data_IF_908912565888
#
_entry.id   IF_908912565888
#
_cell.length_a   1.000
_cell.length_b   1.000
_cell.length_c   1.000
_cell.angle_alpha   90.00
_cell.angle_beta   90.00
_cell.angle_gamma   90.00
#
_symmetry.space_group_name_H-M   'P 1'
#
loop_
_entity.id
_entity.type
_entity.pdbx_description
1 polymer ?
#
# COMPACT_ATOMS: atom_id res chain seq x y z
N UNK A 1 3.16 -0.54 13.73
CA UNK A 1 3.24 -0.25 15.03
C UNK A 1 2.70 1.64 15.04
N UNK A 2 2.26 1.87 16.15
CA UNK A 2 1.94 3.32 15.97
C UNK A 2 2.24 3.94 17.05
N UNK A 3 3.35 3.32 17.65
CA UNK A 3 4.49 4.28 18.33
C UNK A 3 5.87 4.33 17.88
N UNK A 4 5.71 3.60 17.11
CA UNK A 4 6.99 3.66 16.19
C UNK A 4 6.79 5.09 15.24
N UNK A 5 5.58 4.97 14.81
CA UNK A 5 5.20 6.44 13.35
C UNK A 5 5.48 7.81 14.76
N UNK A 6 5.02 7.75 15.68
CA UNK A 6 5.48 8.70 16.75
C UNK A 6 6.91 8.94 16.99
N UNK A 7 7.46 7.97 17.18
CA UNK A 7 8.67 8.12 17.08
C UNK A 7 10.06 8.87 16.49
N UNK A 8 9.72 8.89 14.78
CA UNK A 8 9.44 9.36 14.10
C UNK A 8 9.87 11.20 14.06
N UNK A 9 8.98 11.45 15.17
CA UNK A 9 8.69 12.91 14.91
C UNK A 9 9.56 13.43 16.57
N UNK A 10 10.37 12.59 16.59
CA UNK A 10 11.29 12.47 17.93
C UNK A 10 10.49 12.37 19.61
N UNK A 11 10.98 11.32 20.01
CA UNK A 11 9.86 10.94 20.40
C UNK A 11 9.43 12.50 22.01
N UNK A 12 11.21 13.29 22.26
CA UNK A 12 11.02 14.36 22.98
C UNK A 12 10.43 15.22 22.85
N UNK A 13 10.51 15.42 21.33
CA UNK A 13 9.94 16.64 20.71
C UNK A 13 8.03 16.61 20.88
N UNK A 14 7.38 15.26 20.59
CA UNK A 14 6.57 15.23 20.44
C UNK A 14 5.97 15.42 21.76
N UNK A 15 5.95 15.08 23.66
CA UNK A 15 6.29 15.40 24.24
C UNK A 15 6.18 16.89 24.63
N UNK A 16 7.14 17.56 24.44
CA UNK A 16 7.04 18.93 24.40
C UNK A 16 5.89 19.71 23.79
N UNK A 17 5.49 19.43 22.98
CA UNK A 17 4.90 19.61 21.75
C UNK A 17 3.25 19.68 22.30
N UNK A 18 3.29 18.44 23.06
CA UNK A 18 1.65 18.13 23.45
C UNK A 18 1.53 19.05 24.93
N UNK A 19 2.59 18.86 26.01
CA UNK A 19 2.62 19.82 27.09
C UNK A 19 2.16 21.14 26.88
N UNK A 20 2.94 21.84 25.34
CA UNK A 20 2.92 23.17 25.06
C UNK A 20 1.19 23.40 24.42
N UNK A 21 0.55 22.23 23.85
CA UNK A 21 -0.91 22.34 23.47
C UNK A 21 -2.02 22.44 24.89
N UNK A 22 -1.61 21.34 25.74
CA UNK A 22 -2.50 21.49 27.39
C UNK A 22 -2.09 22.66 27.57
N UNK A 23 -1.23 23.28 27.59
CA UNK A 23 -0.86 24.60 28.29
C UNK A 23 -1.50 26.27 27.44
N UNK A 24 -1.40 25.41 26.20
CA UNK A 24 -1.88 26.59 25.39
C UNK A 24 -3.45 26.71 24.96
N UNK A 25 -4.03 25.25 24.93
CA UNK A 25 -5.51 25.43 25.55
C UNK A 25 -6.22 25.65 26.65
N UNK A 26 -5.52 25.28 28.31
CA UNK A 26 -5.80 25.82 29.21
C UNK A 26 -5.26 27.61 29.65
N UNK A 27 -4.58 28.01 28.89
CA UNK A 27 -4.04 29.63 29.03
C UNK A 27 -5.59 30.29 28.08
N UNK A 28 -5.18 29.79 26.89
CA UNK A 28 -7.03 29.96 26.24
C UNK A 28 -8.13 29.91 26.97
N UNK A 29 -8.65 29.33 27.44
CA UNK A 29 -9.96 28.76 28.43
C UNK A 29 -9.88 30.70 29.68
N UNK A 30 -8.50 30.60 30.01
CA UNK A 30 -8.59 31.44 31.10
C UNK A 30 -8.21 32.53 30.60
N UNK A 31 -7.84 33.39 29.74
CA UNK A 31 -7.00 34.38 28.88
C UNK A 31 -7.47 34.62 27.38
N UNK A 32 -8.28 34.02 27.43
CA UNK A 32 -9.47 34.01 25.79
C UNK A 32 -7.99 34.43 24.80
N UNK A 33 -7.01 34.12 24.76
CA UNK A 33 -6.49 34.40 23.51
C UNK A 33 -6.82 32.92 22.22
N UNK A 34 -6.32 33.98 21.18
CA UNK A 34 -6.82 32.91 20.62
C UNK A 34 -5.81 32.46 19.41
N UNK A 35 -4.42 32.60 19.40
CA UNK A 35 -3.92 32.35 18.75
C UNK A 35 -3.26 31.38 20.28
N UNK A 36 -3.35 30.83 21.53
CA UNK A 36 -3.05 29.95 21.84
C UNK A 36 -4.19 28.71 21.44
N UNK A 37 -5.32 29.45 21.66
CA UNK A 37 -6.79 28.28 20.72
C UNK A 37 -6.65 27.27 19.93
N UNK A 38 -5.67 28.04 18.96
CA UNK A 38 -5.45 27.82 17.77
C UNK A 38 -4.26 26.34 17.78
N UNK A 39 -3.75 26.66 17.72
CA UNK A 39 -2.19 26.10 18.32
C UNK A 39 -2.78 24.89 19.20
N UNK A 40 -3.48 24.94 20.73
CA UNK A 40 -3.79 24.14 21.03
C UNK A 40 -5.26 23.02 20.29
N UNK A 41 -5.61 23.38 19.25
CA UNK A 41 -6.71 22.83 18.70
C UNK A 41 -6.22 22.01 17.76
N UNK A 42 -5.12 22.72 17.18
CA UNK A 42 -4.10 22.33 15.46
C UNK A 42 -3.09 21.11 16.39
N UNK A 43 -2.49 21.30 17.55
CA UNK A 43 -1.56 19.69 17.88
C UNK A 43 -2.48 18.59 17.67
N UNK A 44 -4.18 18.81 18.51
CA UNK A 44 -4.44 17.96 19.10
C UNK A 44 -5.29 16.99 17.95
N UNK A 45 -5.59 17.73 16.72
CA UNK A 45 -6.27 17.51 15.48
C UNK A 45 -5.79 17.02 14.40
N UNK A 46 -4.20 17.51 14.66
CA UNK A 46 -3.14 16.56 13.76
C UNK A 46 -2.34 15.39 14.30
N UNK A 47 -2.40 14.90 15.54
CA UNK A 47 -1.76 14.07 16.32
C UNK A 47 -2.94 13.41 16.32
N UNK A 48 -4.22 13.63 16.12
CA UNK A 48 -5.59 12.52 16.15
C UNK A 48 -5.65 11.78 14.51
N UNK A 49 -5.11 12.94 13.71
CA UNK A 49 -5.07 11.86 12.29
C UNK A 49 -3.92 11.02 11.96
N UNK A 50 -2.91 11.80 12.44
CA UNK A 50 -1.57 10.84 12.33
C UNK A 50 -1.69 9.70 12.92
N UNK A 51 -2.39 9.59 14.34
CA UNK A 51 -2.66 8.48 15.04
C UNK A 51 -3.90 7.31 14.49
N UNK A 52 -4.83 8.04 13.27
CA UNK A 52 -5.81 7.57 12.78
C UNK A 52 -5.00 6.59 11.26
N UNK A 53 -4.31 7.22 10.77
CA UNK A 53 -3.75 7.08 9.32
C UNK A 53 -2.11 7.19 8.99
N UNK A 54 -1.20 6.45 9.15
CA UNK A 54 -0.03 6.91 8.71
C UNK A 54 0.46 8.39 8.04
N UNK A 55 -0.41 8.59 6.90
CA UNK A 55 -0.77 9.21 5.83
C UNK A 55 -0.64 10.70 6.33
N UNK A 56 -0.96 10.73 7.72
CA UNK A 56 -1.62 12.29 7.82
C UNK A 56 -0.16 12.71 9.25
N UNK A 57 0.59 11.91 9.22
CA UNK A 57 2.30 12.51 9.61
C UNK A 57 2.74 13.47 9.23
N UNK A 58 2.78 13.45 7.98
CA UNK A 58 3.23 14.98 7.33
C UNK A 58 2.12 16.37 7.65
N UNK A 59 0.90 15.96 8.13
CA UNK A 59 0.35 17.36 8.78
C UNK A 59 0.58 17.42 10.23
N UNK A 60 1.05 16.19 11.03
CA UNK A 60 1.33 16.67 12.15
C UNK A 60 2.60 17.01 12.71
N UNK A 61 3.47 17.22 11.27
CA UNK A 61 5.19 17.44 11.67
C UNK A 61 5.01 19.11 11.94
N UNK A 62 4.49 20.24 11.18
CA UNK A 62 4.93 21.09 11.41
C UNK A 62 4.04 21.87 12.62
N UNK A 63 2.68 21.30 12.72
CA UNK A 63 2.63 21.65 14.51
C UNK A 63 2.91 21.28 15.65
N UNK A 64 3.60 19.87 15.49
CA UNK A 64 5.27 19.29 16.09
C UNK A 64 6.42 20.23 16.45
N UNK A 65 6.47 20.74 15.20
CA UNK A 65 7.83 21.51 14.96
C UNK A 65 7.51 22.54 15.32
N UNK A 66 6.36 23.34 15.61
CA UNK A 66 6.01 24.67 16.24
C UNK A 66 5.92 24.64 17.73
N UNK A 67 5.31 23.60 18.04
CA UNK A 67 4.97 23.71 19.64
C UNK A 67 6.20 23.31 20.17
N UNK A 68 6.79 22.38 19.52
CA UNK A 68 8.46 21.40 20.47
C UNK A 68 9.27 22.40 20.27
N UNK A 69 9.64 23.52 19.28
CA UNK A 69 10.11 24.66 19.58
C UNK A 69 10.23 25.48 20.38
N UNK A 70 8.76 25.89 20.79
CA UNK A 70 8.17 26.48 21.80
C UNK A 70 8.36 26.09 23.44
N UNK A 71 8.29 24.65 23.23
CA UNK A 71 8.36 24.00 24.54
C UNK A 71 9.99 23.92 25.16
N UNK A 72 11.12 23.89 23.66
CA UNK A 72 12.37 23.85 23.98
C UNK A 72 12.61 25.35 24.37
N UNK A 73 12.29 26.41 23.79
CA UNK A 73 12.84 27.39 24.37
C UNK A 73 12.08 27.95 25.62
N UNK A 74 11.25 27.41 26.00
CA UNK A 74 10.58 27.62 27.36
C UNK A 74 11.70 26.74 28.74
N UNK A 75 11.90 25.77 28.32
CA UNK A 75 12.77 24.84 29.00
C UNK A 75 13.99 26.15 29.15
N UNK A 76 14.56 26.42 28.38
CA UNK A 76 15.89 26.58 27.83
C UNK A 76 15.54 28.30 28.83
N UNK A 77 15.07 28.63 28.92
CA UNK A 77 14.55 30.14 29.64
C UNK A 77 14.37 29.76 31.14
N UNK A 78 13.66 28.15 31.44
CA UNK A 78 14.09 28.03 32.79
C UNK A 78 15.54 27.29 33.26
N UNK A 79 16.19 27.22 32.33
CA UNK A 79 17.34 26.86 32.76
C UNK A 79 18.27 28.04 33.67
N UNK A 80 18.05 28.89 33.51
CA UNK A 80 18.58 30.28 33.97
C UNK A 80 20.22 29.86 33.84
N UNK A 81 20.39 29.96 32.51
CA UNK A 81 21.55 30.30 32.17
C UNK A 81 22.53 31.18 32.53
N UNK A 82 21.59 32.85 32.41
CA UNK A 82 22.46 33.60 33.36
C UNK A 82 23.00 33.22 34.84
N UNK A 83 22.51 32.79 35.76
CA UNK A 83 22.50 32.34 37.08
C UNK A 83 23.83 31.26 36.67
N UNK A 84 24.33 30.05 35.72
CA UNK A 84 25.35 29.70 35.83
C UNK A 84 26.63 30.47 35.17
N UNK A 85 26.25 31.44 34.16
CA UNK A 85 27.23 32.69 34.02
C UNK A 85 27.68 33.39 34.87
N UNK A 86 26.89 33.74 36.09
CA UNK A 86 27.14 34.58 36.89
C UNK A 86 27.79 33.56 38.39
N UNK A 87 27.21 32.18 38.48
CA UNK A 87 28.13 31.34 38.90
C UNK A 87 29.69 30.72 38.96
N UNK A 88 29.76 31.35 37.69
CA UNK A 88 30.93 30.86 36.60
C UNK A 88 31.89 31.64 36.57
N UNK A 89 31.55 33.11 36.41
CA UNK A 89 32.20 34.50 36.79
C UNK A 89 32.79 34.26 38.26
N UNK A 90 32.02 34.06 39.22
CA UNK A 90 32.30 34.03 41.17
C UNK A 90 33.22 32.72 41.25
N UNK A 91 33.23 32.09 40.52
CA UNK A 91 34.82 31.20 40.89
C UNK A 91 36.14 31.01 40.59
N UNK A 92 36.11 32.23 39.71
CA UNK A 92 37.22 32.71 39.07
C UNK A 92 37.66 32.06 37.56
N UNK A 93 37.93 32.94 36.70
CA UNK A 93 38.91 32.48 35.67
C UNK A 93 39.76 33.02 35.06
N UNK A 94 40.57 33.22 36.25
CA UNK A 94 41.98 33.61 36.00
C UNK A 94 43.39 33.10 35.68
N UNK A 95 42.78 31.93 36.18
CA UNK A 95 44.27 30.50 35.24
C UNK A 95 43.39 29.46 34.00
N UNK A 96 43.88 28.94 33.13
CA UNK A 96 43.48 28.15 32.61
C UNK A 96 42.51 26.49 33.44
N UNK A 97 43.39 26.77 34.59
CA UNK A 97 42.94 25.29 35.70
C UNK A 97 41.84 25.89 36.70
N UNK A 98 42.02 27.09 36.75
CA UNK A 98 40.73 27.38 37.55
C UNK A 98 39.55 27.83 36.76
N UNK A 99 39.48 28.01 35.08
CA UNK A 99 38.23 28.00 34.36
C UNK A 99 37.69 26.72 34.55
N UNK A 100 38.69 25.91 34.47
CA UNK A 100 37.97 24.27 34.18
C UNK A 100 37.35 24.01 35.55
N UNK A 101 38.12 24.03 36.85
CA UNK A 101 37.24 23.95 37.85
C UNK A 101 36.36 24.75 38.19
N UNK A 102 36.45 26.25 38.03
CA UNK A 102 35.21 27.19 38.43
C UNK A 102 33.91 26.55 37.24
N UNK A 103 34.59 26.41 36.03
CA UNK A 103 33.51 25.76 35.27
C UNK A 103 32.55 24.51 36.23
N UNK A 104 33.51 23.54 36.58
CA UNK A 104 32.62 22.50 37.25
C UNK A 104 31.99 22.30 38.59
N UNK A 105 32.79 23.33 38.91
CA UNK A 105 32.01 23.94 41.20
C UNK A 105 30.42 24.76 39.92
N UNK A 106 30.54 25.35 39.21
CA UNK A 106 29.14 26.34 39.08
C UNK A 106 28.57 25.17 38.27
N UNK A 107 28.10 24.30 37.19
CA UNK A 107 27.78 23.07 37.03
C UNK A 107 26.95 22.52 38.07
N UNK A 108 27.86 22.23 39.02
CA UNK A 108 27.32 21.33 39.94
C UNK A 108 26.55 22.14 41.05
N UNK A 109 26.42 23.39 41.20
CA UNK A 109 25.46 24.70 41.80
C UNK A 109 24.90 25.19 41.42
N UNK A 110 24.45 24.49 40.01
CA UNK A 110 23.25 24.71 39.29
C UNK A 110 23.01 23.58 38.42
N UNK A 111 22.42 22.28 39.69
CA UNK A 111 21.65 21.52 39.11
C UNK A 111 20.70 21.40 38.07
N UNK A 112 19.89 22.42 38.28
CA UNK A 112 18.24 22.87 37.09
C UNK A 112 19.00 22.60 35.89
N UNK A 113 20.31 23.70 35.81
CA UNK A 113 20.58 24.26 34.01
C UNK A 113 21.36 22.38 33.61
N UNK A 114 21.98 21.70 34.37
CA UNK A 114 22.73 20.93 34.00
C UNK A 114 21.52 19.56 32.91
N UNK A 115 20.47 19.85 34.08
CA UNK A 115 19.38 18.57 33.61
C UNK A 115 18.99 19.07 32.51
N UNK A 116 18.27 19.91 32.46
CA UNK A 116 17.98 20.68 30.71
C UNK A 116 18.82 20.97 29.58
N UNK A 117 20.18 21.07 30.24
CA UNK A 117 21.39 20.72 28.87
C UNK A 117 21.06 19.13 28.76
N UNK A 118 21.34 18.54 29.62
CA UNK A 118 21.42 16.86 29.13
C UNK A 118 19.82 16.36 28.37
N UNK A 119 18.76 17.18 28.48
CA UNK A 119 17.54 17.02 27.90
C UNK A 119 18.00 17.86 26.55
N UNK A 120 18.34 18.53 26.05
CA UNK A 120 19.06 19.38 25.00
C UNK A 120 20.06 18.72 24.18
N UNK A 121 20.84 17.94 24.90
CA UNK A 121 21.55 17.32 24.18
C UNK A 121 20.92 15.77 24.04
N UNK A 122 20.40 15.49 24.52
CA UNK A 122 19.94 14.31 23.96
C UNK A 122 18.66 14.50 22.74
N UNK A 123 17.81 15.82 22.74
CA UNK A 123 17.06 15.87 22.21
C UNK A 123 17.32 16.29 20.61
N UNK A 124 18.82 17.06 20.81
CA UNK A 124 19.45 17.38 19.16
C UNK A 124 20.69 15.73 18.87
N UNK A 125 20.76 15.14 19.96
CA UNK A 125 21.34 13.69 19.57
C UNK A 125 20.46 13.04 18.33
N UNK A 126 19.18 12.89 19.08
CA UNK A 126 18.10 12.30 18.30
C UNK A 126 18.10 12.72 17.19
N UNK A 127 17.29 13.95 17.06
CA UNK A 127 17.33 14.70 15.47
C UNK A 127 18.47 15.12 14.64
N UNK A 128 19.92 14.59 15.14
CA UNK A 128 20.96 14.83 14.39
C UNK A 128 21.03 13.25 13.80
N UNK A 129 20.72 12.32 14.50
CA UNK A 129 20.94 11.06 13.97
C UNK A 129 19.73 10.54 12.48
N UNK A 130 18.77 10.92 13.06
CA UNK A 130 17.12 10.90 12.25
C UNK A 130 17.57 11.76 11.03
N UNK A 131 18.38 13.29 11.26
CA UNK A 131 18.45 13.70 9.93
C UNK A 131 18.87 13.23 9.39
N UNK A 132 20.47 12.94 9.78
CA UNK A 132 22.05 12.31 8.47
C UNK A 132 20.88 11.29 8.79
N UNK A 133 20.31 10.13 9.15
CA UNK A 133 19.59 9.02 8.57
C UNK A 133 18.57 9.36 7.35
N UNK A 134 18.18 10.65 7.26
CA UNK A 134 16.96 10.66 6.42
C UNK A 134 18.06 11.16 4.87
N UNK A 135 18.97 11.72 5.56
CA UNK A 135 19.65 12.46 3.89
C UNK A 135 20.40 11.79 3.13
N UNK A 136 20.34 10.24 4.00
CA UNK A 136 21.30 8.87 3.31
C UNK A 136 19.98 7.91 2.23
N UNK A 137 20.17 8.02 1.11
CA UNK A 137 18.87 7.04 0.38
C UNK A 137 19.19 5.76 0.68
N UNK A 138 18.27 4.85 1.16
CA UNK A 138 18.06 3.49 1.62
C UNK A 138 18.50 2.13 0.76
N UNK A 139 18.52 2.98 -0.59
CA UNK A 139 18.04 1.77 -1.84
C UNK A 139 19.59 1.48 -2.22
N UNK A 140 20.70 2.28 -1.79
CA UNK A 140 22.23 2.09 -2.10
C UNK A 140 23.36 1.00 -1.14
N UNK A 141 24.10 0.55 -1.84
CA UNK A 141 24.74 -0.51 -1.08
C UNK A 141 25.61 0.28 -0.05
N UNK A 142 25.84 1.65 -0.15
CA UNK A 142 26.93 2.20 0.25
C UNK A 142 25.78 2.81 1.72
N UNK A 143 24.66 2.87 1.66
CA UNK A 143 24.18 2.87 3.06
C UNK A 143 24.71 1.75 4.12
N UNK A 144 24.82 0.59 3.33
CA UNK A 144 25.21 -0.71 4.69
C UNK A 144 26.76 -0.32 5.09
N UNK A 145 27.29 0.23 3.91
CA UNK A 145 28.80 -0.03 4.09
C UNK A 145 28.94 1.65 5.01
N UNK A 146 28.30 2.58 5.24
CA UNK A 146 28.23 3.82 5.93
C UNK A 146 27.96 3.34 7.06
N UNK A 147 26.80 2.27 7.53
CA UNK A 147 26.66 2.23 8.92
C UNK A 147 27.71 1.32 9.43
N UNK A 148 28.07 0.59 8.48
CA UNK A 148 29.24 -0.40 9.03
C UNK A 148 30.42 1.12 9.45
N UNK A 149 30.91 1.18 8.78
CA UNK A 149 32.07 2.30 9.01
C UNK A 149 31.62 3.32 10.02
N UNK A 150 30.11 3.83 10.66
CA UNK A 150 29.77 4.51 11.66
C UNK A 150 30.23 3.64 13.09
N UNK A 151 29.80 2.44 12.87
CA UNK A 151 30.01 0.85 13.89
C UNK A 151 31.69 1.30 14.10
N UNK A 152 32.69 0.59 13.49
CA UNK A 152 33.90 0.57 13.33
C UNK A 152 34.69 1.56 14.27
N UNK A 153 33.81 3.27 13.76
CA UNK A 153 34.67 4.64 14.10
C UNK A 153 34.39 4.64 15.51
N UNK A 154 33.36 4.15 16.05
CA UNK A 154 32.86 4.26 17.74
C UNK A 154 33.95 3.01 18.47
N UNK A 155 34.29 3.97 19.29
CA UNK A 155 35.74 3.19 20.12
C UNK A 155 35.00 1.81 20.96
N UNK A 156 35.18 0.68 20.25
CA UNK A 156 35.32 -0.56 21.24
C UNK A 156 34.60 -0.61 23.43
N UNK A 157 35.77 0.27 23.59
CA UNK A 157 35.90 0.63 25.05
C UNK A 157 34.30 0.93 25.36
N UNK A 158 33.65 1.75 24.40
CA UNK A 158 32.14 2.42 24.68
C UNK A 158 30.93 0.91 24.40
N UNK A 159 31.34 0.25 23.82
CA UNK A 159 30.71 -1.27 23.64
C UNK A 159 31.19 -2.61 24.75
N UNK A 160 32.56 -2.37 25.90
CA UNK A 160 32.63 -3.06 26.39
C UNK A 160 32.09 -3.22 27.77
N UNK A 161 31.18 -4.62 28.13
CA UNK A 161 30.45 -4.75 28.62
C UNK A 161 30.91 -5.01 30.24
N UNK A 162 30.58 -4.70 31.44
CA UNK A 162 31.29 -5.11 32.40
C UNK A 162 30.23 -5.41 33.19
N UNK A 163 29.94 -6.73 33.93
CA UNK A 163 29.05 -6.83 34.70
C UNK A 163 27.28 -6.41 34.49
N UNK A 164 27.07 -6.45 33.23
CA UNK A 164 25.98 -6.32 32.72
C UNK A 164 25.80 -5.05 32.51
N UNK A 165 26.66 -3.90 32.12
CA UNK A 165 26.39 -2.75 32.02
C UNK A 165 27.54 -2.78 30.53
N UNK A 166 27.00 -2.10 29.46
CA UNK A 166 27.62 -1.35 28.73
C UNK A 166 26.97 0.09 28.39
N UNK A 167 27.64 0.88 27.55
CA UNK A 167 27.48 2.44 27.38
C UNK A 167 26.37 2.44 26.21
N UNK A 168 27.24 1.25 25.16
CA UNK A 168 26.14 0.69 24.12
C UNK A 168 26.02 -0.27 23.61
N UNK A 169 25.56 -0.87 22.95
CA UNK A 169 25.10 -2.58 22.93
C UNK A 169 26.21 -3.19 22.10
N UNK A 170 26.83 -4.40 22.77
CA UNK A 170 27.93 -4.96 22.38
C UNK A 170 27.80 -6.15 21.58
N UNK A 171 27.08 -6.19 21.09
CA UNK A 171 26.53 -7.62 19.82
C UNK A 171 27.92 -6.96 19.12
N UNK A 172 27.37 -8.07 18.08
CA UNK A 172 28.37 -7.58 16.56
C UNK A 172 27.41 -7.36 15.51
N UNK A 173 28.23 -6.59 15.18
CA UNK A 173 27.34 -5.55 13.81
C UNK A 173 26.80 -6.65 13.29
N UNK A 174 25.31 -6.08 12.77
CA UNK A 174 24.20 -7.50 12.31
C UNK A 174 23.59 -6.02 10.99
N UNK A 175 23.81 -5.27 10.87
CA UNK A 175 23.21 -4.18 9.66
C UNK A 175 22.21 -3.41 10.53
N UNK A 176 22.00 -1.97 9.95
CA UNK A 176 20.63 -1.27 10.42
C UNK A 176 20.84 -0.68 11.38
N UNK A 177 22.11 -0.32 12.08
CA UNK A 177 22.31 0.04 13.84
C UNK A 177 21.95 1.27 13.49
N UNK A 178 22.40 2.40 13.33
CA UNK A 178 22.75 3.53 13.24
C UNK A 178 21.85 4.05 11.79
N UNK A 179 21.90 3.50 10.95
CA UNK A 179 20.94 3.93 9.25
C UNK A 179 20.09 2.92 8.73
N UNK A 180 19.21 3.64 8.05
CA UNK A 180 18.67 2.46 7.65
C UNK A 180 16.68 2.30 7.87
N UNK A 181 16.81 3.68 8.68
CA UNK A 181 15.11 3.83 9.78
C UNK A 181 14.27 5.35 8.51
N UNK A 182 15.58 6.13 8.30
CA UNK A 182 14.34 7.08 7.16
C UNK A 182 14.94 8.00 6.15
N UNK A 183 15.57 6.82 5.39
CA UNK A 183 16.25 7.22 4.11
C UNK A 183 15.05 7.18 2.78
N UNK A 184 14.87 7.50 1.57
CA UNK A 184 14.39 7.81 0.80
C UNK A 184 14.73 6.37 -0.29
N UNK A 185 13.60 5.33 -0.58
CA UNK A 185 14.18 4.66 -1.63
C UNK A 185 13.86 5.23 -2.92
N UNK A 186 14.88 4.31 -3.87
CA UNK A 186 14.80 4.82 -5.08
C UNK A 186 14.64 3.63 -6.41
N UNK A 187 14.17 3.84 -7.25
CA UNK A 187 13.81 2.39 -8.21
C UNK A 187 15.54 2.13 -7.87
N UNK A 188 15.36 0.74 -8.11
CA UNK A 188 16.54 -0.36 -8.52
C UNK A 188 17.11 0.12 -10.12
N UNK A 189 18.67 -0.40 -10.12
CA UNK A 189 19.42 -0.22 -11.68
C UNK A 189 18.46 -0.74 -12.62
N UNK A 190 18.14 -2.24 -12.56
CA UNK A 190 17.27 -3.22 -13.11
C UNK A 190 16.52 -2.73 -13.59
N UNK A 191 15.15 -1.80 -12.47
CA UNK A 191 13.89 -1.13 -13.02
C UNK A 191 14.41 -0.12 -13.72
N UNK A 192 15.25 0.73 -13.49
CA UNK A 192 15.89 2.24 -14.39
C UNK A 192 15.89 1.60 -15.59
N UNK A 193 16.99 0.37 -15.96
CA UNK A 193 17.52 -0.68 -17.02
C UNK A 193 16.60 -0.36 -18.17
N UNK A 194 14.91 -1.10 -17.21
CA UNK A 194 14.25 -1.80 -17.78
C UNK A 194 13.17 -0.56 -18.37
N UNK A 195 12.94 0.66 -17.93
CA UNK A 195 12.20 1.77 -18.40
C UNK A 195 13.05 2.00 -19.09
N UNK A 196 14.84 2.99 -18.96
CA UNK A 196 14.72 2.81 -20.36
C UNK A 196 15.10 2.35 -21.10
N UNK A 197 14.77 0.95 -21.46
CA UNK A 197 14.55 -0.30 -22.54
C UNK A 197 13.47 0.48 -23.46
N UNK A 198 12.28 0.58 -22.52
CA UNK A 198 10.97 0.40 -23.08
C UNK A 198 10.56 1.96 -23.26
N UNK A 199 11.56 3.41 -23.20
CA UNK A 199 11.54 4.30 -23.62
C UNK A 199 11.75 4.41 -25.16
N UNK A 200 12.99 3.75 -25.24
CA UNK A 200 13.24 3.25 -26.76
C UNK A 200 12.72 2.79 -27.43
N UNK A 201 11.70 1.84 -27.07
CA UNK A 201 10.79 1.49 -28.11
C UNK A 201 9.42 2.42 -28.55
N UNK A 202 9.18 2.03 -29.71
CA UNK A 202 8.00 2.44 -30.43
C UNK A 202 8.70 4.18 -30.58
N UNK A 203 9.53 4.81 -30.98
CA UNK A 203 9.75 5.87 -30.76
C UNK A 203 9.21 6.49 -31.79
N UNK A 204 9.02 5.99 -33.02
CA UNK A 204 8.48 6.99 -33.86
C UNK A 204 6.80 7.09 -33.89
N UNK A 205 6.53 7.04 -32.83
CA UNK A 205 5.11 6.70 -32.19
C UNK A 205 4.47 7.88 -31.87
N UNK A 206 3.63 8.72 -31.83
CA UNK A 206 3.04 9.82 -30.98
C UNK A 206 3.03 8.60 -29.58
N UNK A 207 3.07 9.70 -28.58
CA UNK A 207 2.85 9.19 -27.34
C UNK A 207 1.12 7.91 -27.15
N UNK A 208 0.58 8.97 -27.44
CA UNK A 208 -0.80 8.30 -27.64
C UNK A 208 -1.20 6.68 -28.31
N UNK A 209 -0.36 7.16 -29.14
CA UNK A 209 -0.17 5.80 -30.46
C UNK A 209 0.71 4.50 -30.07
N UNK A 210 1.44 4.57 -28.93
CA UNK A 210 2.35 3.53 -28.26
C UNK A 210 1.62 3.10 -27.59
N UNK A 211 1.91 1.35 -27.62
CA UNK A 211 1.33 0.24 -26.81
C UNK A 211 0.95 0.61 -25.75
N UNK A 212 0.05 0.32 -25.15
CA UNK A 212 -0.01 0.69 -23.80
C UNK A 212 0.81 -0.84 -22.36
N UNK A 213 1.16 -0.31 -21.79
CA UNK A 213 1.65 -1.21 -21.06
C UNK A 213 0.98 -1.75 -19.85
N UNK A 214 1.09 -3.00 -19.48
CA UNK A 214 0.04 -3.69 -18.71
C UNK A 214 1.46 -4.22 -17.34
N UNK A 215 0.83 -3.44 -16.42
CA UNK A 215 1.33 -3.53 -14.93
C UNK A 215 0.57 -3.41 -13.70
N UNK A 216 1.14 -3.72 -12.79
CA UNK A 216 0.58 -3.50 -11.53
C UNK A 216 0.76 -2.12 -11.45
N UNK A 217 -0.38 -1.29 -10.57
CA UNK A 217 -1.00 -0.10 -10.33
C UNK A 217 0.54 0.79 -9.79
N UNK A 218 1.18 0.08 -8.90
CA UNK A 218 2.49 0.80 -8.69
C UNK A 218 3.26 1.51 -9.56
N UNK A 219 3.69 0.87 -10.58
CA UNK A 219 4.60 1.01 -11.78
C UNK A 219 4.08 1.79 -12.83
N UNK A 220 2.60 2.37 -12.66
CA UNK A 220 2.49 2.76 -13.69
C UNK A 220 2.44 4.13 -14.00
N UNK A 221 3.07 5.52 -13.20
CA UNK A 221 3.92 6.49 -13.39
C UNK A 221 5.19 6.65 -13.87
N UNK A 222 5.87 5.65 -13.44
CA UNK A 222 7.11 4.88 -13.49
C UNK A 222 6.91 3.93 -15.27
N UNK A 223 6.13 4.04 -15.91
CA UNK A 223 5.94 3.44 -17.13
C UNK A 223 5.62 4.80 -18.16
N UNK A 224 4.77 5.44 -17.34
CA UNK A 224 4.05 6.78 -18.16
C UNK A 224 5.35 7.82 -18.59
N UNK A 225 5.86 7.98 -17.13
CA UNK A 225 7.21 9.09 -17.17
C UNK A 225 8.60 8.66 -17.46
N UNK A 226 9.19 7.27 -17.02
CA UNK A 226 10.68 7.29 -17.34
C UNK A 226 10.41 6.13 -18.23
N UNK A 227 9.40 5.10 -18.67
CA UNK A 227 8.53 4.26 -19.58
C UNK A 227 8.57 5.04 -20.98
N UNK A 228 7.94 6.02 -21.19
CA UNK A 228 7.38 7.09 -21.90
C UNK A 228 6.56 5.88 -23.04
N UNK A 229 5.56 5.09 -22.10
CA UNK A 229 4.32 4.32 -22.52
C UNK A 229 3.05 4.80 -22.13
N UNK A 230 1.92 4.66 -22.40
CA UNK A 230 0.59 4.64 -21.71
C UNK A 230 0.63 3.45 -20.74
N UNK A 231 -0.42 3.58 -19.70
CA UNK A 231 -0.18 2.71 -18.82
C UNK A 231 -1.68 2.25 -18.42
N UNK A 232 -2.02 0.70 -18.41
CA UNK A 232 -3.24 0.35 -18.42
C UNK A 232 -4.15 0.71 -16.99
N UNK A 233 -3.12 0.71 -15.83
CA UNK A 233 -3.54 1.36 -14.50
C UNK A 233 -2.29 1.92 -14.12
N UNK A 234 -2.58 2.76 -13.06
CA UNK A 234 -1.67 3.67 -12.46
C UNK A 234 -1.73 4.00 -10.78
N UNK A 235 -1.01 5.05 -10.33
CA UNK A 235 -1.15 5.05 -9.13
C UNK A 235 -1.86 5.68 -8.48
N UNK A 236 -2.89 6.30 -9.01
CA UNK A 236 -4.41 6.86 -9.02
C UNK A 236 -5.17 5.83 -8.30
N UNK A 237 -4.94 4.90 -8.54
CA UNK A 237 -5.90 3.09 -8.48
C UNK A 237 -6.61 3.75 -9.73
N UNK A 238 -6.24 3.93 -10.47
CA UNK A 238 -7.03 3.88 -11.73
C UNK A 238 -6.74 2.35 -12.55
N UNK A 239 -8.00 2.03 -13.09
CA UNK A 239 -7.73 0.99 -14.00
C UNK A 239 -7.04 -0.67 -13.67
N UNK A 240 -7.38 -0.69 -12.37
CA UNK A 240 -6.67 -1.86 -11.12
C UNK A 240 -7.41 -3.13 -11.79
N UNK A 241 -9.03 -3.06 -11.71
CA UNK A 241 -9.81 -4.66 -12.66
C UNK A 241 -8.85 -4.78 -13.64
N UNK A 242 -8.86 -3.66 -14.81
CA UNK A 242 -8.17 -4.56 -15.80
C UNK A 242 -6.88 -5.36 -15.91
N UNK A 243 -6.11 -4.59 -15.14
CA UNK A 243 -4.31 -4.74 -14.61
C UNK A 243 -3.93 -6.24 -13.78
N UNK A 244 -5.25 -5.91 -13.11
CA UNK A 244 -4.81 -6.87 -12.12
C UNK A 244 -5.96 -8.16 -12.70
N UNK A 245 -7.12 -8.03 -13.23
CA UNK A 245 -7.81 -9.63 -14.06
C UNK A 245 -6.65 -10.01 -15.04
N UNK A 246 -6.04 -9.21 -15.64
CA UNK A 246 -4.97 -9.93 -16.26
C UNK A 246 -3.80 -10.04 -16.16
N UNK A 247 -3.04 -9.89 -14.97
CA UNK A 247 -1.97 -10.33 -14.31
C UNK A 247 -2.62 -11.81 -13.46
N UNK A 248 -3.65 -11.75 -13.02
CA UNK A 248 -4.17 -12.85 -12.25
C UNK A 248 -4.83 -13.79 -12.92
N UNK A 249 -4.77 -13.62 -14.30
CA UNK A 249 -5.36 -14.49 -15.77
C UNK A 249 -4.66 -15.77 -15.35
N UNK A 250 -5.88 -16.92 -15.15
CA UNK A 250 -5.59 -18.61 -14.58
C UNK A 250 -4.66 -18.93 -15.78
N UNK A 251 -5.11 -18.62 -17.25
CA UNK A 251 -4.06 -19.15 -18.50
C UNK A 251 -4.12 -18.43 -19.37
N UNK A 252 -3.57 -17.99 -20.56
CA UNK A 252 -3.25 -16.93 -21.49
C UNK A 252 -4.22 -17.05 -22.52
N UNK A 253 -5.69 -18.17 -22.58
CA UNK A 253 -6.80 -17.87 -23.32
C UNK A 253 -7.54 -16.78 -22.78
N UNK A 254 -7.64 -16.80 -21.27
CA UNK A 254 -8.21 -15.52 -20.58
C UNK A 254 -7.46 -14.52 -20.48
N UNK A 255 -6.16 -14.60 -20.45
CA UNK A 255 -5.51 -12.91 -20.37
C UNK A 255 -5.69 -12.54 -21.72
N UNK A 256 -5.56 -13.17 -22.93
CA UNK A 256 -6.09 -12.67 -24.29
C UNK A 256 -7.41 -12.24 -24.59
N UNK A 257 -8.54 -12.88 -23.81
CA UNK A 257 -9.88 -12.39 -23.98
C UNK A 257 -9.92 -11.40 -23.24
N UNK A 258 -9.28 -10.99 -22.03
CA UNK A 258 -9.25 -9.59 -21.21
C UNK A 258 -8.34 -8.96 -22.25
N UNK A 259 -7.32 -9.04 -22.58
CA UNK A 259 -7.26 -8.19 -23.90
C UNK A 259 -7.55 -7.14 -25.51
N UNK A 260 -8.97 -8.53 -25.63
CA UNK A 260 -9.37 -7.80 -26.65
C UNK A 260 -10.70 -7.27 -25.94
N UNK A 261 -11.08 -7.64 -24.34
CA UNK A 261 -12.14 -6.84 -23.84
C UNK A 261 -12.04 -5.48 -23.57
N UNK A 262 -10.64 -5.46 -23.23
CA UNK A 262 -9.81 -4.38 -22.64
C UNK A 262 -9.79 -3.06 -23.95
N UNK A 263 -9.60 -3.33 -25.58
CA UNK A 263 -9.17 -2.90 -26.64
C UNK A 263 -11.02 -2.60 -26.44
N UNK A 264 -11.60 -3.59 -26.71
CA UNK A 264 -13.60 -3.09 -27.25
C UNK A 264 -13.80 -1.59 -26.09
N UNK A 265 -13.76 -1.64 -25.09
CA UNK A 265 -14.15 -1.11 -24.42
C UNK A 265 -13.06 0.55 -24.41
N UNK A 266 -11.85 0.42 -24.45
CA UNK A 266 -11.33 1.71 -25.40
C UNK A 266 -12.17 1.83 -27.25
N UNK A 267 -12.28 1.19 -27.83
CA UNK A 267 -12.98 1.38 -29.14
C UNK A 267 -14.70 1.79 -28.71
N UNK A 268 -15.34 1.32 -27.80
CA UNK A 268 -16.56 2.24 -27.34
C UNK A 268 -16.31 3.38 -26.93
N UNK A 269 -15.00 3.75 -26.07
CA UNK A 269 -14.56 5.15 -24.95
C UNK A 269 -14.43 6.15 -26.31
N UNK A 270 -13.65 5.57 -27.29
CA UNK A 270 -13.11 6.55 -28.54
C UNK A 270 -14.50 7.08 -29.29
N UNK A 271 -15.65 5.80 -29.89
CA UNK A 271 -17.01 5.89 -30.86
C UNK A 271 -17.69 6.88 -29.94
N UNK A 272 -17.69 7.22 -28.27
CA UNK A 272 -18.62 7.59 -27.31
C UNK A 272 -17.67 9.42 -28.07
N UNK A 273 -16.75 9.32 -27.70
CA UNK A 273 -15.96 10.44 -27.83
C UNK A 273 -16.32 11.46 -28.94
N UNK A 274 -16.28 10.74 -30.07
CA UNK A 274 -15.99 11.16 -31.03
C UNK A 274 -17.81 11.57 -31.80
N UNK A 275 -18.62 10.76 -31.22
CA UNK A 275 -20.33 11.25 -31.29
C UNK A 275 -20.90 10.36 -31.89
N UNK A 276 -20.14 9.18 -32.40
CA UNK A 276 -20.64 7.90 -33.15
C UNK A 276 -21.59 6.91 -32.10
N UNK A 277 -21.73 7.44 -30.82
CA UNK A 277 -22.50 6.63 -30.25
C UNK A 277 -21.47 5.84 -28.95
N UNK A 278 -22.59 4.91 -28.81
CA UNK A 278 -21.69 4.18 -27.62
C UNK A 278 -21.77 2.40 -28.44
N UNK A 279 -21.51 2.45 -29.58
CA UNK A 279 -21.42 1.35 -30.81
C UNK A 279 -19.69 1.36 -31.08
N UNK A 280 -19.25 -0.23 -31.29
CA UNK A 280 -18.29 -0.65 -31.81
C UNK A 280 -18.10 0.12 -32.57
N UNK A 281 -16.74 0.68 -33.42
CA UNK A 281 -16.56 0.91 -34.61
C UNK A 281 -16.52 -0.48 -35.76
N UNK A 282 -16.74 0.03 -37.35
CA UNK A 282 -17.08 -0.51 -38.31
C UNK A 282 -15.36 -1.24 -38.16
N UNK A 283 -14.57 -0.65 -38.17
CA UNK A 283 -13.02 -1.59 -38.67
C UNK A 283 -12.66 -2.87 -37.49
N UNK A 284 -13.19 -2.22 -36.23
CA UNK A 284 -13.25 -2.93 -34.90
C UNK A 284 -14.04 -4.25 -35.39
N UNK A 285 -15.02 -4.07 -35.63
CA UNK A 285 -16.00 -5.15 -36.06
C UNK A 285 -15.98 -6.51 -36.69
N UNK A 286 -14.96 -5.30 -37.69
CA UNK A 286 -14.03 -6.36 -38.72
C UNK A 286 -13.48 -7.40 -39.03
N UNK A 287 -12.78 -6.85 -38.00
CA UNK A 287 -11.50 -7.68 -37.34
C UNK A 287 -12.24 -8.77 -36.56
N UNK A 288 -13.02 -8.30 -35.48
CA UNK A 288 -13.42 -9.77 -34.92
C UNK A 288 -14.80 -10.51 -35.76
N UNK A 289 -15.40 -10.40 -36.96
CA UNK A 289 -15.72 -10.50 -37.50
C UNK A 289 -14.73 -11.71 -38.78
N UNK A 290 -14.02 -11.45 -38.22
CA UNK A 290 -12.72 -12.66 -39.49
C UNK A 290 -12.80 -14.00 -38.30
N UNK A 291 -13.14 -13.97 -37.16
CA UNK A 291 -12.42 -14.68 -36.12
C UNK A 291 -13.79 -15.31 -35.41
N UNK A 292 -15.08 -14.31 -35.14
CA UNK A 292 -16.01 -14.85 -34.50
C UNK A 292 -16.94 -15.40 -35.33
N UNK A 293 -18.12 -16.13 -35.31
CA UNK A 293 -18.99 -16.46 -36.08
C UNK A 293 -19.74 -14.89 -35.40
N UNK A 294 -21.19 -15.07 -36.16
CA UNK A 294 -21.92 -14.05 -36.41
C UNK A 294 -22.72 -14.46 -35.19
N UNK A 295 -22.64 -15.36 -34.57
CA UNK A 295 -23.69 -15.37 -33.14
C UNK A 295 -22.73 -15.11 -31.86
N UNK A 296 -21.30 -15.47 -32.04
CA UNK A 296 -20.37 -15.22 -31.03
C UNK A 296 -19.75 -13.47 -31.26
N UNK A 297 -19.79 -13.14 -32.12
CA UNK A 297 -19.72 -11.65 -32.47
C UNK A 297 -21.06 -10.28 -31.81
N UNK A 298 -22.35 -11.20 -31.89
CA UNK A 298 -23.38 -10.50 -31.29
C UNK A 298 -23.46 -10.46 -29.77
N UNK A 299 -23.38 -11.80 -29.29
CA UNK A 299 -22.75 -12.23 -27.71
C UNK A 299 -21.58 -11.35 -27.35
N UNK A 300 -20.61 -10.97 -27.62
CA UNK A 300 -19.44 -10.13 -27.60
C UNK A 300 -20.23 -8.68 -27.52
N UNK A 301 -20.35 -8.22 -28.37
CA UNK A 301 -20.87 -6.92 -28.74
C UNK A 301 -22.17 -6.42 -27.44
N UNK A 302 -23.45 -7.55 -27.68
CA UNK A 302 -24.26 -7.42 -26.05
C UNK A 302 -23.54 -7.40 -24.78
N UNK A 303 -22.51 -8.17 -24.58
CA UNK A 303 -22.06 -8.17 -23.48
C UNK A 303 -21.05 -6.79 -23.17
N UNK A 304 -20.43 -6.16 -24.14
CA UNK A 304 -19.82 -4.72 -24.15
C UNK A 304 -20.78 -3.72 -23.80
N UNK A 305 -21.74 -4.10 -24.60
CA UNK A 305 -22.87 -2.26 -24.97
C UNK A 305 -24.18 -2.42 -23.88
N UNK A 306 -25.10 -3.50 -23.78
CA UNK A 306 -25.57 -3.39 -23.22
C UNK A 306 -26.00 -2.66 -21.95
N UNK A 307 -26.68 -1.97 -22.04
CA UNK A 307 -27.18 -1.77 -20.87
C UNK A 307 -28.56 -1.47 -19.96
N UNK A 308 -29.25 -2.58 -21.09
CA UNK A 308 -30.49 -3.87 -20.08
C UNK A 308 -29.88 -4.37 -18.98
N UNK A 309 -30.08 -4.36 -17.96
CA UNK A 309 -30.16 -5.32 -17.02
C UNK A 309 -30.82 -5.97 -16.91
N UNK A 310 -32.07 -6.20 -17.37
CA UNK A 310 -32.77 -7.12 -17.80
C UNK A 310 -32.52 -8.44 -18.83
N UNK A 311 -31.76 -7.81 -19.54
CA UNK A 311 -31.14 -8.63 -21.18
C UNK A 311 -29.65 -9.39 -20.83
N UNK A 312 -29.09 -8.33 -19.79
CA UNK A 312 -28.02 -8.85 -19.29
C UNK A 312 -28.12 -10.21 -18.11
N UNK A 313 -29.39 -10.23 -17.32
CA UNK A 313 -29.31 -11.23 -16.56
C UNK A 313 -30.17 -12.20 -16.73
N UNK A 314 -30.19 -11.90 -17.85
CA UNK A 314 -31.11 -13.44 -18.64
C UNK A 314 -29.82 -13.97 -19.38
N UNK A 315 -28.98 -13.28 -19.63
CA UNK A 315 -27.41 -13.76 -21.01
C UNK A 315 -26.58 -14.22 -19.36
N UNK A 316 -27.13 -14.06 -18.20
CA UNK A 316 -25.73 -14.51 -16.83
C UNK A 316 -26.76 -15.88 -17.19
N UNK A 317 -28.18 -16.01 -16.66
CA UNK A 317 -28.84 -17.62 -16.63
C UNK A 317 -28.50 -18.28 -18.14
N UNK A 318 -28.70 -18.00 -19.25
CA UNK A 318 -28.81 -18.58 -19.99
C UNK A 318 -26.82 -19.08 -19.84
N UNK A 319 -26.22 -18.90 -19.84
CA UNK A 319 -24.55 -18.83 -19.91
C UNK A 319 -24.40 -18.94 -18.10
N UNK A 320 -25.34 -19.41 -17.17
CA UNK A 320 -24.75 -20.09 -15.84
C UNK A 320 -25.64 -21.08 -15.57
N UNK A 321 -24.84 -21.68 -14.41
CA UNK A 321 -25.56 -23.33 -13.54
C UNK A 321 -26.08 -22.39 -12.63
N UNK A 322 -27.66 -22.22 -12.63
CA UNK A 322 -28.51 -21.79 -11.73
C UNK A 322 -28.33 -23.03 -10.57
N UNK A 323 -28.23 -22.88 -9.05
CA UNK A 323 -28.36 -23.82 -7.92
C UNK A 323 -29.73 -24.11 -7.94
N UNK A 324 -30.28 -25.24 -8.09
CA UNK A 324 -31.93 -25.74 -8.05
C UNK A 324 -31.68 -26.33 -6.40
N UNK A 325 -31.14 -27.15 -5.92
CA UNK A 325 -31.02 -27.92 -4.69
C UNK A 325 -29.59 -27.85 -4.18
N UNK A 326 -29.64 -27.92 -2.36
CA UNK A 326 -28.27 -27.98 -1.85
C UNK A 326 -28.62 -29.18 -0.61
N UNK A 327 -27.79 -29.86 -0.34
CA UNK A 327 -27.98 -30.73 0.88
C UNK A 327 -26.63 -31.18 1.44
N UNK A 328 -26.52 -30.69 2.73
CA UNK A 328 -24.93 -30.65 3.32
C UNK A 328 -24.07 -29.84 1.80
N UNK A 329 -23.07 -30.53 1.54
CA UNK A 329 -21.86 -30.56 0.52
C UNK A 329 -22.40 -30.67 -0.92
N UNK A 330 -23.35 -31.29 -0.62
CA UNK A 330 -24.02 -32.38 -2.26
C UNK A 330 -24.99 -30.55 -2.73
N UNK A 331 -24.72 -30.23 -4.33
CA UNK A 331 -25.28 -29.03 -5.02
C UNK A 331 -25.83 -29.85 -6.22
N UNK A 332 -27.29 -29.49 -6.54
CA UNK A 332 -27.33 -29.63 -7.82
C UNK A 332 -27.95 -28.38 -8.78
N UNK A 333 -27.02 -27.88 -9.74
CA UNK A 333 -27.58 -26.65 -10.74
C UNK A 333 -28.27 -27.10 -11.85
N UNK A 334 -28.59 -26.22 -12.32
CA UNK A 334 -29.27 -26.38 -13.69
C UNK A 334 -28.64 -25.46 -14.58
N UNK A 335 -28.20 -25.64 -16.22
CA UNK A 335 -27.98 -24.75 -16.75
C UNK A 335 -27.90 -25.17 -18.16
N UNK A 336 -27.45 -24.71 -19.38
CA UNK A 336 -27.18 -24.80 -20.39
C UNK A 336 -25.73 -25.29 -20.77
N UNK A 337 -25.41 -26.35 -22.01
CA UNK A 337 -23.93 -26.71 -22.71
C UNK A 337 -23.84 -25.62 -23.66
N UNK A 338 -22.59 -25.21 -23.74
CA UNK A 338 -22.08 -24.21 -24.75
C UNK A 338 -21.41 -25.40 -25.72
N UNK A 339 -21.46 -24.59 -27.02
CA UNK A 339 -20.70 -25.14 -28.19
C UNK A 339 -20.26 -24.06 -28.92
N UNK A 340 -19.08 -24.28 -28.78
CA UNK A 340 -17.95 -23.03 -28.98
C UNK A 340 -18.26 -21.89 -28.79
N UNK A 341 -18.12 -21.77 -27.17
CA UNK A 341 -18.32 -20.85 -26.42
C UNK A 341 -19.92 -19.99 -26.26
N UNK A 342 -21.21 -20.89 -27.46
CA UNK A 342 -22.66 -20.00 -27.07
C UNK A 342 -23.10 -20.93 -26.82
N UNK A 343 -24.01 -20.59 -25.56
CA UNK A 343 -25.07 -21.39 -24.81
C UNK A 343 -25.95 -21.76 -26.07
N UNK A 344 -26.29 -23.23 -25.67
CA UNK A 344 -28.05 -24.11 -26.37
C UNK A 344 -29.00 -23.71 -24.82
N UNK A 345 -29.61 -23.19 -25.26
CA UNK A 345 -30.98 -23.07 -24.89
C UNK A 345 -32.45 -24.15 -24.99
N UNK A 346 -31.93 -24.72 -25.51
CA UNK A 346 -33.24 -25.82 -26.46
C UNK A 346 -33.04 -26.44 -25.22
N UNK A 347 -32.13 -27.19 -24.64
CA UNK A 347 -32.25 -28.51 -23.85
C UNK A 347 -31.37 -27.76 -22.33
N UNK A 348 -32.10 -28.27 -20.84
CA UNK A 348 -31.59 -28.01 -19.95
C UNK A 348 -31.11 -28.97 -19.43
N UNK A 349 -29.78 -29.27 -18.66
CA UNK A 349 -28.81 -30.16 -18.36
C UNK A 349 -28.52 -30.02 -16.56
N UNK A 350 -28.54 -31.10 -15.49
CA UNK A 350 -28.43 -31.04 -14.40
C UNK A 350 -26.54 -30.95 -14.06
N UNK A 351 -26.18 -30.35 -13.12
CA UNK A 351 -24.81 -30.40 -12.40
C UNK A 351 -24.50 -30.98 -11.31
N UNK A 352 -23.54 -32.10 -10.86
CA UNK A 352 -24.12 -32.06 -9.44
C UNK A 352 -22.22 -31.90 -9.24
N UNK A 353 -22.42 -31.34 -7.80
CA UNK A 353 -21.18 -30.96 -6.77
C UNK A 353 -21.25 -31.40 -5.95
N UNK A 354 -19.90 -32.14 -5.22
CA UNK A 354 -19.16 -32.32 -3.84
C UNK A 354 -18.51 -31.79 -2.99
N UNK A 355 -18.27 -31.06 -1.89
CA UNK A 355 -17.27 -30.25 -1.97
C UNK A 355 -16.82 -29.53 -2.78
N UNK A 356 -17.43 -28.92 -3.31
CA UNK A 356 -17.47 -27.77 -4.67
C UNK A 356 -16.99 -28.24 -5.70
N UNK A 357 -16.18 -29.71 -5.90
CA UNK A 357 -15.86 -30.43 -7.05
C UNK A 357 -17.03 -30.80 -7.64
N UNK A 358 -17.08 -31.19 -9.53
CA UNK A 358 -17.98 -31.82 -10.10
C UNK A 358 -17.83 -33.19 -10.15
N UNK A 359 -19.27 -33.59 -9.95
CA UNK A 359 -19.59 -34.81 -10.00
C UNK A 359 -19.92 -35.16 -11.52
N UNK A 360 -18.88 -36.45 -12.31
CA UNK A 360 -19.36 -36.85 -13.65
C UNK A 360 -20.28 -37.62 -13.10
N UNK A 361 -21.06 -37.14 -14.42
CA UNK A 361 -22.51 -38.37 -14.86
C UNK A 361 -21.68 -40.04 -15.66
N UNK A 362 -22.25 -40.58 -14.98
CA UNK A 362 -21.68 -42.38 -15.37
C UNK A 362 -22.82 -43.22 -15.94
N UNK A 363 -22.22 -43.19 -17.50
CA UNK A 363 -22.66 -43.70 -18.51
C UNK A 363 -23.59 -45.10 -17.97
N UNK A 364 -22.87 -46.03 -17.40
CA UNK A 364 -23.17 -47.26 -16.96
C UNK A 364 -23.83 -47.18 -15.69
N UNK A 365 -23.93 -46.03 -15.65
CA UNK A 365 -25.79 -45.96 -14.26
C UNK A 365 -26.65 -45.22 -14.42
N UNK A 366 -26.38 -44.41 -15.38
CA UNK A 366 -27.51 -43.30 -16.20
C UNK A 366 -27.35 -43.35 -17.45
N UNK A 367 -28.61 -43.70 -18.28
CA UNK A 367 -28.95 -43.10 -19.96
C UNK A 367 -28.87 -41.76 -20.64
N UNK A 368 -29.22 -41.07 -18.93
CA UNK A 368 -29.48 -39.28 -19.72
C UNK A 368 -27.88 -39.09 -19.61
N UNK A 369 -26.80 -39.39 -19.33
CA UNK A 369 -25.29 -38.77 -19.29
C UNK A 369 -25.37 -37.96 -20.41
N UNK A 370 -24.62 -36.83 -20.58
CA UNK A 370 -24.40 -35.77 -21.57
C UNK A 370 -23.26 -34.96 -21.25
N UNK A 371 -21.64 -35.44 -21.74
CA UNK A 371 -21.16 -34.25 -21.41
C UNK A 371 -20.50 -34.77 -20.09
N UNK A 372 -20.60 -35.29 -19.56
CA UNK A 372 -20.83 -35.36 -17.63
C UNK A 372 -21.82 -34.67 -16.94
N UNK A 373 -22.76 -34.09 -17.56
CA UNK A 373 -24.43 -33.60 -16.93
C UNK A 373 -25.36 -35.07 -16.96
N UNK A 374 -26.21 -34.67 -16.46
CA UNK A 374 -27.39 -35.04 -16.25
C UNK A 374 -28.86 -34.89 -17.97
N UNK A 375 -29.02 -34.88 -18.83
CA UNK A 375 -30.41 -34.97 -19.24
C UNK A 375 -31.71 -34.76 -18.83
N UNK A 376 -31.80 -35.56 -17.52
CA UNK A 376 -33.04 -35.75 -17.05
C UNK A 376 -32.61 -35.33 -15.57
N UNK A 377 -33.79 -34.57 -15.20
CA UNK A 377 -33.75 -34.29 -13.97
C UNK A 377 -34.18 -35.08 -13.07
N UNK A 378 -35.30 -36.24 -13.39
CA UNK A 378 -35.36 -37.55 -12.57
C UNK A 378 -33.98 -38.48 -12.17
N UNK A 379 -33.32 -38.55 -13.59
CA UNK A 379 -31.93 -39.61 -12.94
C UNK A 379 -30.87 -38.82 -12.51
N UNK A 380 -30.68 -37.08 -12.28
CA UNK A 380 -30.09 -36.24 -11.75
C UNK A 380 -30.61 -36.41 -10.06
N UNK A 381 -31.67 -36.20 -10.26
CA UNK A 381 -32.27 -35.96 -8.88
C UNK A 381 -31.97 -37.71 -7.72
N UNK A 382 -31.98 -38.67 -8.45
CA UNK A 382 -31.71 -40.04 -8.47
C UNK A 382 -30.76 -39.62 -7.64
N UNK A 383 -29.16 -39.38 -8.93
CA UNK A 383 -28.17 -39.34 -8.49
C UNK A 383 -27.59 -38.57 -7.04
N UNK A 384 -27.82 -37.19 -7.05
CA UNK A 384 -28.35 -36.42 -5.91
C UNK A 384 -28.50 -37.07 -4.81
N UNK A 385 -29.50 -37.82 -4.35
CA UNK A 385 -29.87 -38.32 -3.14
C UNK A 385 -29.37 -39.58 -3.00
N UNK A 386 -28.87 -39.84 -3.82
CA UNK A 386 -27.35 -41.10 -3.37
C UNK A 386 -26.61 -40.55 -2.83
N UNK A 387 -25.97 -39.55 -3.40
CA UNK A 387 -24.85 -38.88 -2.91
C UNK A 387 -25.01 -38.42 -1.53
N UNK A 388 -26.41 -37.64 -1.15
CA UNK A 388 -26.46 -37.38 0.12
C UNK A 388 -26.59 -38.25 0.99
N UNK A 389 -26.98 -39.73 0.97
CA UNK A 389 -26.96 -40.85 1.51
C UNK A 389 -25.10 -41.16 1.30
N UNK A 390 -24.39 -41.75 0.82
CA UNK A 390 -23.27 -42.08 0.43
C UNK A 390 -22.58 -41.68 1.66
N UNK A 391 -22.86 -39.72 1.71
CA UNK A 391 -21.96 -38.81 2.55
C UNK A 391 -22.61 -39.30 3.81
N UNK A 392 -23.78 -40.09 4.45
CA UNK A 392 -23.92 -40.40 6.15
C UNK A 392 -22.79 -41.85 6.52
N UNK A 393 -22.59 -42.36 5.70
CA UNK A 393 -21.51 -43.65 6.08
C UNK A 393 -20.30 -42.98 6.53
N UNK A 394 -19.71 -41.78 6.01
CA UNK A 394 -18.17 -41.71 6.13
C UNK A 394 -17.86 -40.84 7.13
N UNK A 395 -19.01 -40.41 8.08
CA UNK A 395 -18.96 -39.69 9.32
C UNK A 395 -18.88 -40.25 10.76
#
# INVERSE_FOLDING_TARGET
>A
DRGQLFAQLGPIVLVLALTMGVYSLWSSLRTRNQSHLVFGIWIFAATYMAWTAARFMFNATPAVAVLGAWGISALWRKANWEGLQKAWKKFGIRTPADRITGARKAVWKTPSFSAILLIIVLLGGQQFTYGLDAAIPSSVESEDELDESIFNLIPDALRWELAGFSILDSSSYSGNWYLGSFGSGFNDQGWNGAYDWLANQDSQDAYSDKPAFVSWWDYGFQALDTGEHPSVSDNFQSGIPASGNMLLARNQDDLISMFIWQLAQGDLSYSNSNGDGYDMTNQFENVLGNHLSSQQLELFETSQSSVDFDEMKDLIDDYSFTVIQTNRDVVMAEGHHRTGGIADTSSSYWRLYQDGDRILCDDVVSSSCSDGDWSSFEDANLSFNNEVRSGQEST
#
